data_IF_312357643301
#
_entry.id   IF_312357643301
#
_cell.length_a   1.000
_cell.length_b   1.000
_cell.length_c   1.000
_cell.angle_alpha   90.00
_cell.angle_beta   90.00
_cell.angle_gamma   90.00
#
_symmetry.space_group_name_H-M   'P 1'
#
loop_
_entity.id
_entity.type
_entity.pdbx_description
1 polymer ?
#
# COMPACT_ATOMS: atom_id res chain seq x y z
N UNK A 1 -0.16 -15.61 -5.16
CA UNK A 1 -0.37 -14.44 -4.12
C UNK A 1 1.15 -12.55 -5.01
N UNK A 2 1.59 -12.40 -5.61
CA UNK A 2 2.48 -12.08 -5.95
C UNK A 2 1.63 -11.08 -7.13
N UNK A 3 1.04 -12.05 -7.51
CA UNK A 3 0.33 -12.10 -9.25
C UNK A 3 -1.18 -11.04 -8.73
N UNK A 4 -1.74 -11.59 -7.97
CA UNK A 4 -3.04 -10.95 -7.19
C UNK A 4 -2.68 -9.37 -6.93
N UNK A 5 -2.06 -9.40 -6.10
CA UNK A 5 -1.10 -8.06 -4.91
C UNK A 5 -0.72 -7.39 -5.93
N UNK A 6 -0.40 -7.38 -7.53
CA UNK A 6 0.07 -6.59 -8.31
C UNK A 6 -1.20 -6.21 -9.00
N UNK A 7 -1.93 -7.00 -9.21
CA UNK A 7 -3.42 -6.43 -9.81
C UNK A 7 -3.89 -5.53 -8.82
N UNK A 8 -4.18 -5.91 -7.47
CA UNK A 8 -4.80 -5.07 -6.80
C UNK A 8 -4.10 -3.48 -6.71
N UNK A 9 -2.71 -3.25 -6.53
CA UNK A 9 -2.17 -2.26 -6.60
C UNK A 9 -2.15 -1.36 -7.96
N UNK A 10 -2.22 -2.49 -8.76
CA UNK A 10 -2.35 -1.79 -10.67
C UNK A 10 -4.27 -1.03 -10.39
N UNK A 11 -5.06 -1.59 -9.64
CA UNK A 11 -6.41 -1.12 -9.52
C UNK A 11 -6.22 0.26 -8.69
N UNK A 12 -5.78 0.00 -7.78
CA UNK A 12 -5.77 1.46 -6.85
C UNK A 12 -5.12 2.39 -7.46
N UNK A 13 -3.80 2.29 -7.85
CA UNK A 13 -3.05 3.25 -9.10
C UNK A 13 -3.99 4.02 -9.83
N UNK A 14 -5.03 3.06 -10.69
CA UNK A 14 -5.54 3.28 -11.69
C UNK A 14 -6.78 4.24 -11.21
N UNK A 15 -7.32 3.80 -9.96
CA UNK A 15 -8.68 4.29 -9.58
C UNK A 15 -8.16 5.69 -9.33
N UNK A 16 -6.77 5.98 -8.44
CA UNK A 16 -6.32 7.00 -7.90
C UNK A 16 -6.23 8.21 -8.93
N UNK A 17 -5.23 7.73 -10.08
CA UNK A 17 -5.62 8.81 -11.25
C UNK A 17 -6.33 8.75 -12.19
N UNK A 18 -7.22 8.02 -12.14
CA UNK A 18 -8.85 8.36 -12.53
C UNK A 18 -9.58 9.25 -11.67
N UNK A 19 -9.83 9.53 -10.23
CA UNK A 19 -10.26 10.50 -9.53
C UNK A 19 -9.36 11.65 -9.72
N UNK A 20 -8.12 11.95 -9.62
CA UNK A 20 -7.46 12.99 -9.69
C UNK A 20 -8.00 13.75 -10.83
N UNK A 21 -7.85 13.12 -12.17
CA UNK A 21 -8.80 13.77 -13.29
C UNK A 21 -9.75 14.00 -13.68
N UNK A 22 -10.53 12.92 -12.85
CA UNK A 22 -12.08 13.67 -13.16
C UNK A 22 -12.22 14.82 -11.95
N UNK A 23 -11.79 14.84 -10.90
CA UNK A 23 -12.42 16.24 -9.96
C UNK A 23 -10.82 17.48 -10.45
N UNK A 24 -9.89 17.40 -11.38
CA UNK A 24 -9.44 18.10 -11.41
C UNK A 24 -8.51 18.82 -10.37
N UNK A 25 -7.81 17.68 -9.40
CA UNK A 25 -6.55 17.93 -8.35
C UNK A 25 -5.40 18.12 -8.66
N UNK A 26 -5.14 18.92 -8.44
CA UNK A 26 -3.44 19.35 -8.44
C UNK A 26 -2.83 18.81 -7.55
N UNK A 27 -2.31 18.22 -7.63
CA UNK A 27 -1.37 17.24 -6.29
C UNK A 27 0.25 18.45 -6.55
N UNK A 28 0.39 19.01 -5.58
CA UNK A 28 1.96 19.65 -5.24
C UNK A 28 3.02 17.98 -5.22
N UNK A 29 4.40 18.49 -5.62
CA UNK A 29 5.39 17.95 -5.45
C UNK A 29 5.64 16.95 -4.12
N UNK A 30 5.09 17.57 -3.33
CA UNK A 30 5.72 16.89 -1.63
C UNK A 30 4.31 15.93 -1.39
N UNK A 31 2.98 16.07 -2.16
CA UNK A 31 1.58 15.59 -1.83
C UNK A 31 2.09 14.10 -2.53
N UNK A 32 2.68 14.04 -3.80
CA UNK A 32 3.00 12.72 -4.38
C UNK A 32 4.17 11.75 -4.10
N UNK A 33 5.27 12.64 -3.12
CA UNK A 33 5.93 12.04 -2.65
C UNK A 33 5.82 11.23 -1.06
N UNK A 34 4.98 11.79 -0.48
CA UNK A 34 4.09 11.84 0.91
C UNK A 34 3.38 10.52 0.66
N UNK A 35 2.41 10.81 -0.39
CA UNK A 35 1.02 9.36 -1.24
C UNK A 35 2.43 8.55 -1.65
N UNK A 36 3.31 8.46 -2.38
CA UNK A 36 3.87 7.58 -2.99
C UNK A 36 4.48 6.47 -1.44
N UNK A 37 5.38 7.36 -0.72
CA UNK A 37 5.69 6.80 0.43
C UNK A 37 4.93 6.15 1.61
N UNK A 38 3.84 6.82 2.19
CA UNK A 38 2.83 5.88 2.80
C UNK A 38 1.55 4.52 2.09
N UNK A 39 1.91 4.87 1.11
CA UNK A 39 1.36 3.91 -0.07
C UNK A 39 2.54 2.71 -0.28
N UNK A 40 4.24 2.57 -0.15
CA UNK A 40 4.91 1.59 0.09
C UNK A 40 4.99 1.29 1.25
N UNK A 41 5.11 1.89 2.00
CA UNK A 41 4.44 1.30 3.77
C UNK A 41 3.62 0.69 4.06
N UNK A 42 2.46 0.86 3.34
CA UNK A 42 1.54 0.66 3.57
C UNK A 42 1.20 -1.27 3.03
N UNK A 43 1.92 -1.06 1.69
CA UNK A 43 2.37 -2.48 1.00
C UNK A 43 2.82 -3.38 1.95
N UNK A 44 4.00 -2.98 2.45
CA UNK A 44 5.33 -3.72 3.23
C UNK A 44 4.32 -4.31 4.20
N UNK A 45 3.81 -2.71 5.04
CA UNK A 45 2.76 -3.55 6.26
C UNK A 45 1.68 -4.71 5.74
N UNK A 46 1.05 -5.07 4.90
CA UNK A 46 0.29 -5.86 4.52
C UNK A 46 0.81 -6.84 3.95
N UNK A 47 2.17 -6.95 2.97
CA UNK A 47 2.79 -7.93 2.66
C UNK A 47 3.22 -8.78 3.72
N UNK A 48 3.65 -8.35 4.61
CA UNK A 48 4.61 -8.97 5.61
C UNK A 48 3.54 -9.41 6.40
N UNK A 49 2.71 -8.73 6.73
CA UNK A 49 1.59 -9.53 7.97
C UNK A 49 1.17 -10.65 7.54
N UNK A 50 0.46 -10.90 6.32
CA UNK A 50 0.11 -11.64 5.50
C UNK A 50 1.18 -12.77 5.21
N UNK A 51 2.21 -12.60 5.14
CA UNK A 51 3.08 -13.30 4.83
C UNK A 51 3.75 -14.21 6.05
N UNK A 52 3.55 -13.02 7.39
CA UNK A 52 3.92 -13.56 8.41
C UNK A 52 2.75 -15.23 9.24
N UNK A 53 1.52 -14.37 9.25
CA UNK A 53 0.72 -15.34 9.33
C UNK A 53 0.48 -16.85 8.59
N UNK A 54 1.03 -16.85 7.25
CA UNK A 54 1.68 -17.99 6.69
C UNK A 54 2.47 -19.19 6.98
N UNK A 55 3.54 -18.09 7.84
CA UNK A 55 4.79 -18.77 8.56
C UNK A 55 4.21 -18.84 10.14
N UNK A 56 3.53 -19.08 10.49
CA UNK A 56 3.15 -18.89 11.61
C UNK A 56 3.65 -18.22 12.79
N UNK A 57 3.82 -17.08 12.49
CA UNK A 57 4.67 -16.29 13.20
C UNK A 57 3.27 -14.52 13.27
N UNK A 58 2.40 -15.14 14.30
CA UNK A 58 1.80 -14.33 14.22
C UNK A 58 2.02 -12.46 15.32
N UNK A 59 3.17 -13.07 15.73
CA UNK A 59 3.88 -12.03 16.83
C UNK A 59 4.56 -10.94 15.73
N UNK A 60 5.46 -11.44 14.79
CA UNK A 60 5.99 -10.83 13.49
C UNK A 60 5.06 -10.19 13.42
N UNK A 61 3.72 -10.79 12.66
CA UNK A 61 2.63 -10.05 11.89
C UNK A 61 2.06 -8.98 12.51
N UNK A 62 1.85 -8.80 13.89
CA UNK A 62 1.91 -7.75 14.53
C UNK A 62 2.88 -6.71 14.91
N UNK A 63 3.57 -7.20 14.64
CA UNK A 63 5.12 -5.93 14.88
C UNK A 63 4.82 -5.45 13.11
N UNK A 64 4.84 -5.93 12.45
CA UNK A 64 4.63 -4.78 11.32
C UNK A 64 3.55 -3.90 11.56
N UNK A 65 2.58 -4.50 11.60
CA UNK A 65 1.42 -3.63 11.68
C UNK A 65 1.64 -2.80 13.13
N UNK A 66 2.05 -2.61 14.04
CA UNK A 66 2.37 -1.73 15.21
C UNK A 66 3.65 -0.53 14.59
N UNK A 67 4.76 -1.46 13.78
CA UNK A 67 5.65 -0.35 13.15
C UNK A 67 5.55 0.71 12.31
N UNK A 68 4.81 -0.09 11.09
CA UNK A 68 4.66 0.41 9.79
C UNK A 68 3.22 0.77 9.07
N UNK A 69 2.41 0.18 10.10
CA UNK A 69 0.94 0.54 9.55
C UNK A 69 0.44 1.78 10.02
#
# INVERSE_FOLDING_TARGET
MWFIMGTVVGIVILGLFWLIKRNNLSLTWYEWVIGIAGFALMLLTVQNFIGSFLEYEPRAAYMFLLVTG
#
